data_IF_770116530132
#
_entry.id   IF_770116530132
#
_cell.length_a   1.000
_cell.length_b   1.000
_cell.length_c   1.000
_cell.angle_alpha   90.00
_cell.angle_beta   90.00
_cell.angle_gamma   90.00
#
_symmetry.space_group_name_H-M   'P 1'
#
loop_
_entity.id
_entity.type
_entity.pdbx_description
1 polymer ?
#
# COMPACT_ATOMS: atom_id res chain seq x y z
N UNK A 1 15.65 -6.24 -49.36
CA UNK A 1 14.14 -6.07 -48.25
C UNK A 1 14.51 -7.13 -47.78
N UNK A 2 15.20 -8.33 -47.13
CA UNK A 2 15.75 -9.04 -46.39
C UNK A 2 16.21 -8.38 -45.37
N UNK A 3 17.27 -7.79 -45.24
CA UNK A 3 18.72 -6.97 -44.51
C UNK A 3 17.92 -5.98 -43.64
N UNK A 4 17.20 -4.77 -44.34
CA UNK A 4 16.68 -4.23 -43.45
C UNK A 4 15.40 -4.33 -42.46
N UNK A 5 14.77 -5.70 -42.60
CA UNK A 5 13.77 -5.92 -41.76
C UNK A 5 14.14 -6.85 -40.76
N UNK A 6 15.48 -7.38 -40.97
CA UNK A 6 16.42 -8.05 -39.78
C UNK A 6 17.30 -7.46 -39.12
N UNK A 7 17.47 -6.20 -39.19
CA UNK A 7 17.70 -4.99 -38.16
C UNK A 7 16.84 -4.09 -38.22
N UNK A 8 15.57 -4.17 -38.09
CA UNK A 8 14.55 -3.41 -37.56
C UNK A 8 13.79 -4.49 -36.19
N UNK A 9 13.95 -5.92 -36.71
CA UNK A 9 13.71 -7.03 -35.81
C UNK A 9 14.93 -6.72 -34.61
N UNK A 10 15.70 -6.53 -34.97
CA UNK A 10 17.04 -6.65 -33.69
C UNK A 10 16.74 -5.45 -32.51
N UNK A 11 16.28 -4.47 -33.65
CA UNK A 11 16.50 -3.00 -32.95
C UNK A 11 15.00 -3.47 -32.09
N UNK A 12 14.14 -3.46 -32.46
CA UNK A 12 12.35 -3.83 -31.75
C UNK A 12 12.32 -4.88 -30.32
N UNK A 13 13.88 -5.83 -30.66
CA UNK A 13 13.82 -6.69 -29.52
C UNK A 13 14.99 -6.15 -28.28
N UNK A 14 15.81 -5.15 -29.17
CA UNK A 14 16.21 -4.27 -28.34
C UNK A 14 15.69 -3.28 -27.45
N UNK A 15 14.91 -2.27 -27.62
CA UNK A 15 13.72 -1.90 -27.30
C UNK A 15 12.72 -2.31 -26.21
N UNK A 16 12.21 -3.58 -26.86
CA UNK A 16 11.90 -4.44 -25.61
C UNK A 16 12.22 -5.07 -24.92
N UNK A 17 13.74 -5.01 -24.75
CA UNK A 17 14.40 -5.75 -24.04
C UNK A 17 15.22 -4.28 -22.55
N UNK A 18 14.86 -3.46 -23.61
CA UNK A 18 15.36 -2.25 -22.70
C UNK A 18 14.02 -1.57 -21.84
N UNK A 19 12.64 -1.73 -22.37
CA UNK A 19 11.43 -1.41 -21.61
C UNK A 19 11.15 -2.38 -20.62
N UNK A 20 11.68 -3.43 -20.87
CA UNK A 20 11.05 -4.67 -19.57
C UNK A 20 11.97 -4.52 -18.57
N UNK A 21 13.64 -3.63 -18.96
CA UNK A 21 14.28 -3.30 -17.83
C UNK A 21 14.09 -1.98 -17.58
N UNK A 22 13.71 -0.85 -17.40
CA UNK A 22 13.15 0.15 -17.40
C UNK A 22 11.59 -0.16 -16.24
N UNK A 23 10.81 -1.24 -16.95
CA UNK A 23 9.68 -1.52 -16.00
C UNK A 23 10.24 -2.40 -14.72
N UNK A 24 10.93 -3.54 -15.02
CA UNK A 24 11.62 -3.89 -13.79
C UNK A 24 12.27 -3.06 -12.70
N UNK A 25 12.99 -1.94 -13.49
CA UNK A 25 13.42 -0.71 -12.44
C UNK A 25 12.90 0.10 -11.69
N UNK A 26 11.64 0.60 -12.62
CA UNK A 26 10.96 1.60 -11.93
C UNK A 26 9.81 0.82 -11.11
N UNK A 27 9.57 -0.43 -11.53
CA UNK A 27 8.35 -1.26 -10.55
C UNK A 27 9.42 -1.74 -8.87
N UNK A 28 10.74 -2.15 -9.22
CA UNK A 28 11.83 -2.44 -8.13
C UNK A 28 11.82 -0.88 -7.00
N UNK A 29 11.78 0.14 -7.98
CA UNK A 29 11.81 1.79 -6.79
C UNK A 29 10.51 1.64 -6.20
N UNK A 30 9.51 1.33 -6.97
CA UNK A 30 8.02 1.54 -6.09
C UNK A 30 7.81 0.97 -5.17
N UNK A 31 8.38 -0.63 -5.32
CA UNK A 31 8.20 -1.89 -4.34
C UNK A 31 9.29 -0.99 -2.98
N UNK A 32 10.91 -0.87 -3.38
CA UNK A 32 11.37 -0.21 -2.20
C UNK A 32 10.76 1.33 -1.64
N UNK A 33 9.88 2.01 -2.29
CA UNK A 33 9.52 3.15 -1.80
C UNK A 33 8.29 2.56 -0.74
N UNK A 34 7.57 1.37 -1.25
CA UNK A 34 6.63 1.30 -0.52
C UNK A 34 6.82 0.60 0.54
N UNK A 35 8.03 -0.61 0.89
CA UNK A 35 8.43 -0.81 2.29
C UNK A 35 8.86 0.02 2.72
N UNK A 36 9.42 1.19 2.47
CA UNK A 36 10.28 2.44 3.50
C UNK A 36 8.90 2.55 3.96
N UNK A 37 8.16 3.26 3.21
CA UNK A 37 6.57 3.83 3.43
C UNK A 37 6.12 3.10 4.46
N UNK A 38 5.88 2.21 4.61
CA UNK A 38 4.90 1.15 5.49
C UNK A 38 6.07 1.21 7.22
N UNK A 39 7.36 1.21 6.78
CA UNK A 39 8.14 0.79 8.29
C UNK A 39 8.42 2.27 8.23
N UNK A 40 8.43 3.52 7.86
CA UNK A 40 7.87 4.68 8.25
C UNK A 40 6.51 5.02 9.08
N UNK A 41 5.30 4.37 8.65
CA UNK A 41 3.97 4.66 9.38
C UNK A 41 3.78 3.51 10.05
N UNK A 42 4.85 2.74 10.33
CA UNK A 42 4.56 1.38 11.39
C UNK A 42 5.18 2.27 12.69
N UNK A 43 6.73 3.72 12.51
CA UNK A 43 6.86 3.50 13.59
C UNK A 43 5.84 5.43 14.65
N UNK A 44 5.53 5.87 12.93
CA UNK A 44 4.57 7.12 12.96
C UNK A 44 3.28 6.70 14.78
N UNK A 45 2.58 5.21 13.86
CA UNK A 45 1.48 4.85 14.58
C UNK A 45 1.44 4.56 15.83
N UNK A 46 2.57 3.84 15.98
CA UNK A 46 3.61 3.39 17.01
C UNK A 46 3.71 4.12 18.35
N UNK A 47 3.96 5.58 17.82
CA UNK A 47 4.15 7.20 18.85
C UNK A 47 2.76 7.56 18.90
N UNK A 48 1.84 7.14 18.37
CA UNK A 48 -0.02 8.02 18.59
C UNK A 48 -0.32 7.00 19.52
N UNK A 49 0.41 5.68 19.82
CA UNK A 49 -0.42 4.54 20.81
C UNK A 49 -0.87 3.11 20.43
N UNK A 50 -0.56 3.35 18.93
CA UNK A 50 -0.88 2.32 18.36
C UNK A 50 -0.16 1.07 18.29
N UNK A 51 -0.81 -0.09 18.76
CA UNK A 51 -0.41 -1.61 18.91
C UNK A 51 -0.83 -2.26 17.95
N UNK A 52 0.68 -2.30 16.65
CA UNK A 52 0.64 -2.48 15.39
C UNK A 52 0.80 -4.72 15.89
N UNK A 53 -0.25 -4.98 15.68
CA UNK A 53 -0.43 -6.92 15.58
C UNK A 53 0.35 -7.42 14.24
N UNK A 54 0.48 -7.03 13.32
CA UNK A 54 0.55 -7.60 12.03
C UNK A 54 0.81 -6.39 10.98
N UNK A 55 1.77 -7.14 9.53
CA UNK A 55 2.05 -6.31 9.13
C UNK A 55 2.11 -6.83 7.48
N UNK A 56 1.87 -6.42 6.57
CA UNK A 56 1.65 -7.41 5.34
C UNK A 56 1.01 -8.58 5.31
N UNK A 57 0.16 -8.61 5.70
CA UNK A 57 -0.73 -9.83 6.59
C UNK A 57 -1.26 -9.97 5.10
N UNK A 58 -1.52 -11.15 4.73
CA UNK A 58 -2.10 -11.90 3.82
C UNK A 58 -3.14 -13.34 4.06
N UNK A 59 -4.16 -13.35 2.99
CA UNK A 59 -4.92 -14.50 3.16
C UNK A 59 -4.58 -15.50 2.19
N UNK A 60 -4.78 -16.82 2.57
CA UNK A 60 -5.15 -17.97 1.26
C UNK A 60 -6.19 -17.68 1.02
N UNK A 61 -7.01 -16.84 0.83
CA UNK A 61 -8.35 -17.17 0.56
C UNK A 61 -9.03 -15.91 -0.51
N UNK A 62 -8.46 -14.58 0.05
CA UNK A 62 -8.73 -13.36 -0.68
C UNK A 62 -7.12 -13.09 -1.66
N UNK A 63 -7.23 -12.65 -2.67
CA UNK A 63 -6.00 -11.81 -3.11
C UNK A 63 -6.27 -10.54 -2.52
N UNK A 64 -4.64 -10.44 -2.64
CA UNK A 64 -4.27 -8.89 -1.49
C UNK A 64 -3.76 -9.27 -0.52
N UNK A 65 -3.50 -7.94 0.71
CA UNK A 65 -2.38 -8.01 1.73
C UNK A 65 -3.67 -6.46 2.61
N UNK A 66 -3.21 -7.12 4.10
CA UNK A 66 -3.24 -5.99 4.75
C UNK A 66 -2.17 -5.20 4.98
N UNK A 67 -1.80 -3.87 4.75
CA UNK A 67 -0.13 -3.29 4.53
C UNK A 67 0.03 -3.30 6.44
N UNK A 68 -0.92 -2.81 7.65
CA UNK A 68 -0.84 -3.07 8.70
C UNK A 68 -1.79 -2.96 9.40
N UNK A 69 -2.15 -4.03 10.74
CA UNK A 69 -3.24 -4.20 11.15
C UNK A 69 -2.67 -3.86 12.95
N UNK A 70 -2.90 -3.53 13.83
CA UNK A 70 -3.36 -2.54 14.90
C UNK A 70 -4.29 -2.19 15.77
N UNK A 71 -4.40 -2.48 17.44
CA UNK A 71 -5.11 -1.93 18.36
C UNK A 71 -4.69 -0.39 17.88
N UNK A 72 -5.74 0.55 18.26
CA UNK A 72 -5.76 1.88 19.07
C UNK A 72 -6.95 1.70 20.22
N UNK A 73 -6.68 1.99 20.99
CA UNK A 73 -7.25 1.57 22.52
C UNK A 73 -7.93 0.06 22.59
N UNK A 74 -9.15 0.30 21.98
CA UNK A 74 -10.13 -0.85 22.26
C UNK A 74 -10.70 -1.27 20.30
N UNK A 75 -10.24 -0.70 19.74
CA UNK A 75 -10.71 -0.64 18.50
C UNK A 75 -9.57 -1.13 17.55
N UNK A 76 -10.02 -2.34 16.73
CA UNK A 76 -8.99 -3.15 15.49
C UNK A 76 -9.01 -2.27 14.20
N UNK A 77 -7.93 -1.90 14.10
CA UNK A 77 -6.85 -0.74 12.84
C UNK A 77 -7.00 -1.04 11.77
N UNK A 78 -7.28 -1.77 10.62
CA UNK A 78 -6.84 -1.77 9.93
C UNK A 78 -6.56 -0.87 8.62
N UNK A 79 -5.03 -0.36 8.63
CA UNK A 79 -4.56 0.41 7.98
C UNK A 79 -3.91 -0.02 6.79
N UNK A 80 -4.21 1.37 5.81
CA UNK A 80 -3.44 0.76 4.67
C UNK A 80 -2.58 2.14 4.32
N UNK A 81 -1.11 1.99 3.88
CA UNK A 81 0.02 2.69 3.46
C UNK A 81 0.10 3.48 2.14
N UNK A 82 -0.37 4.68 2.01
CA UNK A 82 0.13 5.31 0.76
C UNK A 82 1.62 6.11 0.75
N UNK A 83 2.40 5.74 0.32
CA UNK A 83 3.78 6.49 -0.60
C UNK A 83 3.44 7.53 -1.39
N UNK A 84 4.39 8.45 -1.09
CA UNK A 84 4.14 9.65 -2.43
C UNK A 84 5.70 10.33 -1.98
N UNK A 85 6.05 11.22 -3.32
CA UNK A 85 6.67 11.87 -3.72
C UNK A 85 6.62 13.85 -3.23
N UNK A 86 5.27 13.56 -3.26
CA UNK A 86 5.33 15.20 -3.68
C UNK A 86 4.00 15.44 -2.79
N UNK A 87 3.38 16.75 -2.56
CA UNK A 87 2.38 17.07 -1.81
C UNK A 87 1.18 18.12 -2.92
N UNK A 88 1.62 17.82 -4.24
CA UNK A 88 1.16 18.91 -5.08
C UNK A 88 -0.26 18.45 -5.42
N UNK A 89 -0.87 17.23 -4.95
CA UNK A 89 -2.04 16.78 -5.65
C UNK A 89 -2.65 15.89 -4.28
N UNK A 90 -3.83 16.82 -3.26
CA UNK A 90 -4.75 15.68 -2.55
C UNK A 90 -5.61 16.96 -1.65
N UNK A 91 -6.65 16.89 -2.11
CA UNK A 91 -8.02 16.49 -1.54
C UNK A 91 -8.71 15.94 -2.37
N UNK A 92 -9.40 15.14 -1.25
CA UNK A 92 -10.19 13.60 -2.63
C UNK A 92 -9.19 12.37 -2.79
N UNK A 93 -7.89 12.56 -2.49
CA UNK A 93 -6.75 11.42 -2.91
C UNK A 93 -6.65 10.44 -1.65
N UNK A 94 -7.36 10.43 -0.40
CA UNK A 94 -6.59 9.68 0.39
C UNK A 94 -7.84 8.61 0.05
N UNK A 95 -9.04 8.74 -0.64
CA UNK A 95 -10.27 7.81 -0.48
C UNK A 95 -9.77 6.31 -1.57
N UNK A 96 -9.71 5.27 -0.74
CA UNK A 96 -9.54 4.46 -1.14
C UNK A 96 -10.60 4.06 -2.55
N UNK A 97 -10.57 3.39 -3.49
CA UNK A 97 -11.55 2.83 -4.37
C UNK A 97 -12.62 1.96 -4.00
N UNK A 98 -13.68 2.08 -4.30
CA UNK A 98 -14.26 1.14 -3.69
C UNK A 98 -14.63 -0.36 -3.77
N UNK A 99 -13.34 -0.63 -5.29
CA UNK A 99 -13.21 -2.30 -5.57
C UNK A 99 -11.97 -2.47 -4.44
N UNK A 100 -11.50 -1.67 -3.56
CA UNK A 100 -10.24 -2.02 -3.14
C UNK A 100 -10.55 -1.64 -1.65
N UNK A 101 -11.83 -1.06 -1.36
CA UNK A 101 -12.50 -1.09 0.17
C UNK A 101 -13.31 -2.63 0.05
N UNK A 102 -13.76 -3.12 -0.83
CA UNK A 102 -14.35 -4.36 -0.44
C UNK A 102 -13.14 -4.93 -0.21
N UNK A 103 -12.17 -5.32 -0.93
CA UNK A 103 -10.93 -6.13 -1.04
C UNK A 103 -10.04 -6.47 0.36
N UNK A 104 -10.46 -5.15 0.62
CA UNK A 104 -9.67 -4.67 2.59
C UNK A 104 -10.55 -5.35 3.41
N UNK A 105 -12.05 -5.22 3.33
CA UNK A 105 -12.83 -5.87 3.93
C UNK A 105 -12.97 -7.13 3.89
N UNK A 106 -12.78 -7.72 2.66
CA UNK A 106 -13.03 -9.15 2.89
C UNK A 106 -11.37 -9.83 3.73
N UNK A 107 -10.20 -9.30 3.37
CA UNK A 107 -9.06 -9.53 4.00
C UNK A 107 -9.10 -9.45 5.63
N UNK A 108 -9.94 -8.17 6.12
CA UNK A 108 -10.42 -7.71 7.40
C UNK A 108 -11.30 -8.68 8.16
N UNK A 109 -12.39 -9.39 6.91
CA UNK A 109 -12.93 -10.48 7.82
C UNK A 109 -12.10 -11.89 7.89
N UNK A 110 -11.66 -12.02 6.84
CA UNK A 110 -10.82 -13.15 7.19
C UNK A 110 -9.49 -13.09 7.94
N UNK A 111 -9.16 -12.19 8.59
CA UNK A 111 -8.15 -11.81 9.95
C UNK A 111 -9.18 -12.02 11.08
N UNK A 112 -10.33 -11.27 11.11
CA UNK A 112 -11.28 -11.02 12.45
C UNK A 112 -11.63 -12.80 12.71
N UNK A 113 -11.72 -13.89 11.40
CA UNK A 113 -11.89 -14.96 11.29
C UNK A 113 -11.32 -15.54 12.46
N UNK A 114 -9.81 -15.13 12.55
CA UNK A 114 -8.72 -15.95 13.26
C UNK A 114 -8.12 -15.66 14.78
N UNK A 115 -9.12 -14.62 15.20
CA UNK A 115 -9.43 -14.12 16.37
C UNK A 115 -10.66 -14.79 17.10
N UNK A 116 -10.29 -15.50 18.48
CA UNK A 116 -11.45 -15.93 19.23
C UNK A 116 -12.11 -15.24 19.88
N UNK A 117 -12.52 -13.44 19.45
CA UNK A 117 -12.79 -12.64 20.30
C UNK A 117 -14.27 -12.15 19.64
N UNK A 118 -15.11 -11.89 20.46
CA UNK A 118 -16.51 -11.58 20.28
C UNK A 118 -16.79 -10.19 20.22
N UNK A 119 -17.36 -9.02 19.42
CA UNK A 119 -17.74 -7.78 18.63
C UNK A 119 -16.53 -6.78 18.85
N UNK A 120 -15.07 -7.26 18.45
CA UNK A 120 -14.24 -6.45 18.26
C UNK A 120 -14.25 -4.99 17.40
N UNK A 121 -14.78 -3.64 17.98
CA UNK A 121 -14.78 -2.58 16.91
C UNK A 121 -13.71 -2.04 15.93
N UNK A 122 -14.39 -2.24 15.05
CA UNK A 122 -13.04 -2.07 13.81
C UNK A 122 -12.96 -1.05 13.24
N UNK A 123 -12.06 -0.34 12.53
CA UNK A 123 -12.13 0.55 11.91
C UNK A 123 -10.87 0.65 10.71
N UNK A 124 -11.58 1.40 9.38
CA UNK A 124 -10.28 1.45 7.88
C UNK A 124 -9.77 2.65 8.74
N UNK A 125 -8.50 2.58 8.43
CA UNK A 125 -7.77 3.69 8.52
C UNK A 125 -6.48 4.09 7.45
N UNK A 126 -6.12 5.31 7.43
CA UNK A 126 -5.14 5.88 5.78
C UNK A 126 -3.85 6.22 5.88
N UNK A 127 -3.03 5.87 6.56
CA UNK A 127 -1.77 6.91 6.43
C UNK A 127 -1.21 7.02 5.17
N UNK A 128 -1.20 8.45 5.02
CA UNK A 128 -0.59 8.72 3.61
C UNK A 128 1.24 8.94 4.11
N UNK A 129 2.13 8.85 3.87
CA UNK A 129 3.73 9.01 4.29
C UNK A 129 4.57 9.85 2.68
N UNK A 130 4.92 11.00 3.79
CA UNK A 130 5.94 11.55 2.50
C UNK A 130 6.97 11.74 2.35
N UNK A 131 7.48 11.63 1.33
CA UNK A 131 9.19 11.73 0.87
C UNK A 131 9.51 12.53 0.23
N UNK A 132 9.70 13.85 0.41
CA UNK A 132 10.35 15.00 -0.15
C UNK A 132 11.80 15.30 -0.06
N UNK A 133 12.50 15.13 -0.71
CA UNK A 133 14.23 15.46 -0.50
C UNK A 133 14.44 16.50 0.29
N UNK A 134 15.40 16.65 0.61
CA UNK A 134 15.67 17.76 2.37
C UNK A 134 15.11 18.03 3.05
N UNK A 135 13.81 17.19 3.27
CA UNK A 135 12.64 17.23 4.57
C UNK A 135 12.52 16.24 5.37
N UNK A 136 12.04 16.58 6.40
CA UNK A 136 11.89 15.42 7.31
C UNK A 136 10.69 15.20 6.74
N UNK A 137 10.30 13.29 7.05
CA UNK A 137 9.23 12.66 6.23
C UNK A 137 8.05 13.16 7.22
N UNK A 138 7.01 13.44 6.58
CA UNK A 138 5.59 14.35 6.76
C UNK A 138 4.39 13.01 6.67
N UNK A 139 3.75 13.19 7.43
CA UNK A 139 2.41 12.01 7.41
C UNK A 139 1.25 12.76 7.61
N UNK A 140 0.04 12.05 7.00
CA UNK A 140 -1.63 12.41 7.21
C UNK A 140 -2.26 11.25 7.85
N UNK A 141 -2.55 10.94 8.83
CA UNK A 141 -3.30 9.60 9.29
C UNK A 141 -5.10 10.44 9.43
N UNK A 142 -6.02 9.41 8.45
CA UNK A 142 -7.23 9.73 7.93
C UNK A 142 -8.14 8.22 9.35
N UNK A 143 -8.64 8.89 10.17
CA UNK A 143 -8.95 7.79 11.18
C UNK A 143 -10.60 7.40 10.39
N UNK A 144 -10.89 6.04 10.32
CA UNK A 144 -12.15 5.79 9.78
C UNK A 144 -12.26 6.61 8.17
N UNK A 145 -11.03 6.12 7.13
CA UNK A 145 -11.43 6.42 6.46
C UNK A 145 -11.97 6.51 5.33
N UNK A 146 -12.82 4.77 5.33
CA UNK A 146 -13.98 4.32 5.17
C UNK A 146 -14.94 3.35 5.62
N UNK A 147 -16.29 3.02 5.26
CA UNK A 147 -16.69 1.82 5.86
C UNK A 147 -16.75 1.07 5.64
N UNK A 148 -16.63 -0.31 6.44
CA UNK A 148 -16.84 -1.21 5.54
C UNK A 148 -18.04 -2.07 5.13
N UNK A 149 -17.70 -2.42 3.20
CA UNK A 149 -18.36 -2.67 2.71
C UNK A 149 -18.46 -3.87 2.13
#
# INVERSE_FOLDING_TARGET
MFLLNLLDRTLSLLDRLALRRGDAEQQTEHLVTGQRGEQAAFFYLRRLGYLITARRWRSSRVRGDLDLVGWEKDTLCFIEVKTRSTRAVAPAEASVDSQKQKVLSRLAFQYLSQLQMEKIPVRFDIVSVYFEAGTATQFELFRGAFDWQ
#
